data_IF_263394866493
#
_entry.id   IF_263394866493
#
_cell.length_a   1.000
_cell.length_b   1.000
_cell.length_c   1.000
_cell.angle_alpha   90.00
_cell.angle_beta   90.00
_cell.angle_gamma   90.00
#
_symmetry.space_group_name_H-M   'P 1'
#
loop_
_entity.id
_entity.type
_entity.pdbx_description
1 polymer ?
#
# COMPACT_ATOMS: atom_id res chain seq x y z
N UNK A 1 -16.17 2.45 -22.16
CA UNK A 1 -16.06 1.37 -21.00
C UNK A 1 -16.25 2.08 -19.98
N UNK A 2 -16.68 2.07 -18.81
CA UNK A 2 -17.21 3.08 -18.01
C UNK A 2 -15.97 3.81 -17.10
N UNK A 3 -15.56 4.70 -16.90
CA UNK A 3 -14.42 5.19 -15.90
C UNK A 3 -14.03 4.68 -15.10
N UNK A 4 -14.63 4.08 -14.04
CA UNK A 4 -14.25 2.78 -13.01
C UNK A 4 -13.40 2.05 -13.83
N UNK A 5 -14.02 1.32 -14.46
CA UNK A 5 -13.42 -0.46 -15.31
C UNK A 5 -12.21 0.13 -16.03
N UNK A 6 -12.09 1.67 -16.59
CA UNK A 6 -11.03 2.27 -17.55
C UNK A 6 -9.82 2.60 -16.56
N UNK A 7 -9.93 3.23 -15.41
CA UNK A 7 -9.28 2.92 -14.41
C UNK A 7 -8.16 2.08 -13.48
N UNK A 8 -9.51 0.99 -13.48
CA UNK A 8 -8.65 -0.59 -13.15
C UNK A 8 -7.86 -1.02 -14.25
N UNK A 9 -8.26 -0.96 -15.40
CA UNK A 9 -7.36 -1.24 -16.34
C UNK A 9 -5.94 -0.47 -16.73
N UNK A 10 -6.31 0.51 -16.46
CA UNK A 10 -5.11 1.79 -16.86
C UNK A 10 -4.10 1.59 -15.78
N UNK A 11 -4.61 1.61 -14.33
CA UNK A 11 -3.60 1.92 -13.20
C UNK A 11 -2.46 1.24 -13.16
N UNK A 12 -1.16 1.82 -12.91
CA UNK A 12 0.27 1.19 -13.11
C UNK A 12 0.56 1.69 -12.01
N UNK A 13 1.77 0.54 -11.57
CA UNK A 13 2.54 0.67 -10.70
C UNK A 13 3.57 1.74 -10.88
N UNK A 14 3.93 2.79 -9.91
CA UNK A 14 5.02 3.99 -10.29
C UNK A 14 5.89 3.71 -9.58
N UNK A 15 7.32 3.63 -9.79
CA UNK A 15 8.71 3.57 -9.50
C UNK A 15 9.50 4.62 -9.80
N UNK A 16 8.47 5.54 -9.80
CA UNK A 16 9.93 6.75 -9.66
C UNK A 16 8.95 8.06 -9.26
N UNK A 17 8.69 8.79 -8.36
CA UNK A 17 8.13 9.76 -7.57
C UNK A 17 8.69 10.95 -7.80
N UNK A 18 8.31 11.97 -7.80
CA UNK A 18 8.65 13.47 -7.79
C UNK A 18 8.63 14.04 -5.87
N UNK A 19 9.21 14.69 -5.48
CA UNK A 19 9.63 14.88 -4.08
C UNK A 19 8.72 15.56 -3.37
N UNK A 20 7.09 15.99 -4.25
CA UNK A 20 6.16 16.99 -3.63
C UNK A 20 5.01 15.69 -2.78
N UNK A 21 4.86 16.01 -1.91
CA UNK A 21 4.07 15.58 -0.73
C UNK A 21 2.54 15.70 -1.36
N UNK A 22 1.63 14.96 -1.51
CA UNK A 22 0.23 15.36 -1.96
C UNK A 22 -0.39 15.90 -0.93
N UNK A 23 -1.90 16.42 -1.50
CA UNK A 23 -2.17 16.79 -0.67
C UNK A 23 -3.19 15.71 0.99
N UNK A 24 -3.45 16.66 1.78
CA UNK A 24 -3.35 15.94 3.17
C UNK A 24 -5.13 15.45 2.64
N UNK A 25 -6.04 16.12 1.67
CA UNK A 25 -7.35 15.98 1.17
C UNK A 25 -7.53 14.42 0.61
N UNK A 26 -6.06 14.49 -0.18
CA UNK A 26 -6.26 13.62 -1.21
C UNK A 26 -6.17 11.65 -0.67
N UNK A 27 -4.91 12.53 0.46
CA UNK A 27 -4.08 11.11 1.13
C UNK A 27 -5.76 10.70 1.93
N UNK A 28 -6.53 11.82 2.64
CA UNK A 28 -7.59 11.15 3.28
C UNK A 28 -8.94 10.49 2.38
N UNK A 29 -8.83 10.91 1.21
CA UNK A 29 -9.77 10.49 0.41
C UNK A 29 -9.35 9.12 -0.19
N UNK A 30 -7.91 8.67 -0.51
CA UNK A 30 -7.48 7.69 -0.45
C UNK A 30 -7.26 6.33 0.48
N UNK A 31 -7.26 6.59 1.68
CA UNK A 31 -7.28 5.98 3.14
C UNK A 31 -9.11 5.65 2.73
N UNK A 32 -10.22 6.38 2.93
CA UNK A 32 -11.04 6.34 2.90
C UNK A 32 -11.50 5.13 1.98
N UNK A 33 -11.29 5.44 0.62
CA UNK A 33 -12.10 4.39 -0.62
C UNK A 33 -10.84 2.66 -0.54
N UNK A 34 -9.89 2.81 0.87
CA UNK A 34 -9.51 1.50 0.72
C UNK A 34 -9.99 1.11 2.00
N UNK A 35 -10.77 1.73 3.31
CA UNK A 35 -11.64 0.97 4.10
C UNK A 35 -12.58 0.99 3.85
N UNK A 36 -12.99 0.92 2.68
CA UNK A 36 -14.51 0.57 1.56
C UNK A 36 -14.33 -0.99 1.28
N UNK A 37 -13.04 -1.24 1.43
CA UNK A 37 -13.21 -2.91 0.62
C UNK A 37 -13.99 -3.65 1.34
N UNK A 38 -14.35 -4.78 0.51
CA UNK A 38 -15.55 -6.12 1.22
C UNK A 38 -14.23 -6.54 1.90
N UNK A 39 -14.99 -7.26 3.45
CA UNK A 39 -13.90 -7.59 4.73
C UNK A 39 -14.80 -8.89 4.78
N UNK A 40 -14.24 -10.07 4.86
CA UNK A 40 -14.75 -11.71 5.59
C UNK A 40 -16.04 -10.92 6.32
N UNK A 41 -17.04 -11.00 6.41
CA UNK A 41 -18.64 -11.09 7.35
C UNK A 41 -18.48 -9.55 7.64
N UNK A 42 -18.02 -8.79 7.26
CA UNK A 42 -18.11 -7.17 7.68
C UNK A 42 -16.75 -6.95 8.94
N UNK A 43 -15.83 -8.16 8.91
CA UNK A 43 -15.08 -7.94 10.69
C UNK A 43 -13.96 -6.70 10.04
N UNK A 44 -13.96 -6.19 9.07
CA UNK A 44 -13.23 -4.76 8.86
C UNK A 44 -11.68 -4.96 9.92
N UNK A 45 -11.40 -6.47 9.30
CA UNK A 45 -9.44 -6.91 10.08
C UNK A 45 -8.36 -5.96 9.47
N UNK A 46 -8.85 -5.05 8.84
CA UNK A 46 -7.26 -4.41 8.38
C UNK A 46 -7.29 -3.17 8.50
N UNK A 47 -6.05 -2.23 8.79
CA UNK A 47 -5.84 -1.28 9.77
C UNK A 47 -4.86 -0.40 8.47
N UNK A 48 -4.71 1.22 8.73
CA UNK A 48 -4.16 1.59 7.54
C UNK A 48 -3.27 2.71 8.40
N UNK A 49 -1.78 2.55 8.42
CA UNK A 49 -0.66 3.55 8.91
C UNK A 49 -0.56 4.80 8.32
N UNK A 50 -1.48 5.60 8.00
CA UNK A 50 -0.30 6.86 7.30
C UNK A 50 0.75 7.48 7.55
N UNK A 51 1.79 7.10 6.85
CA UNK A 51 3.61 7.99 6.89
C UNK A 51 3.55 8.81 5.97
N UNK A 52 3.46 9.98 6.75
CA UNK A 52 3.67 11.20 5.79
C UNK A 52 4.79 12.22 6.37
N UNK A 53 5.59 11.68 7.57
CA UNK A 53 6.16 12.02 8.30
C UNK A 53 7.72 11.54 8.04
N UNK A 54 8.41 12.30 7.16
CA UNK A 54 9.99 12.12 6.32
C UNK A 54 11.11 11.03 6.99
N UNK A 55 10.94 11.47 8.67
CA UNK A 55 11.67 10.58 9.25
C UNK A 55 11.36 9.23 9.84
N UNK A 56 9.94 9.07 9.68
CA UNK A 56 9.20 7.76 9.70
C UNK A 56 9.54 7.30 8.46
N UNK A 57 9.40 7.72 7.20
CA UNK A 57 9.28 7.11 6.21
C UNK A 57 11.08 6.80 5.58
N UNK A 58 11.64 7.28 5.79
CA UNK A 58 12.89 7.21 6.08
C UNK A 58 13.86 5.43 6.84
N UNK A 59 12.93 5.76 8.17
CA UNK A 59 13.22 4.38 8.61
C UNK A 59 12.44 3.42 8.45
N UNK A 60 11.00 3.34 7.60
CA UNK A 60 10.65 2.38 7.14
C UNK A 60 11.60 1.76 5.91
N UNK A 61 11.60 2.42 4.68
CA UNK A 61 12.47 2.73 4.23
C UNK A 61 13.16 1.63 4.46
N UNK A 62 14.63 1.88 5.48
CA UNK A 62 15.45 1.69 5.73
C UNK A 62 15.57 -0.29 6.27
N UNK A 63 14.16 -0.39 6.99
CA UNK A 63 13.96 -1.53 7.55
C UNK A 63 13.81 -2.30 6.31
N UNK A 64 12.92 -2.09 5.34
CA UNK A 64 12.71 -2.14 4.30
C UNK A 64 13.93 -3.05 3.14
N UNK A 65 14.92 -1.85 2.92
CA UNK A 65 15.65 -2.35 2.16
C UNK A 65 16.67 -3.27 3.07
N UNK A 66 17.05 -3.29 4.15
CA UNK A 66 17.57 -4.27 5.19
C UNK A 66 16.99 -5.83 5.30
N UNK A 67 15.44 -5.89 4.86
CA UNK A 67 14.82 -7.32 4.76
C UNK A 67 14.89 -7.51 3.25
N UNK A 68 15.12 -6.70 2.41
CA UNK A 68 15.40 -6.94 0.71
C UNK A 68 16.83 -7.69 0.80
N UNK A 69 17.87 -7.52 1.70
CA UNK A 69 19.12 -7.77 1.43
C UNK A 69 19.91 -6.26 0.70
N UNK A 70 19.72 -5.14 0.66
CA UNK A 70 19.79 -4.52 -0.58
C UNK A 70 19.77 -2.85 0.41
N UNK A 71 20.32 -2.70 1.84
CA UNK A 71 20.43 -1.25 2.23
C UNK A 71 21.30 -0.74 1.86
N UNK A 72 21.66 -0.12 0.65
CA UNK A 72 21.73 1.26 0.22
C UNK A 72 20.52 1.65 -1.51
N UNK A 73 19.51 0.59 -1.07
CA UNK A 73 18.61 0.80 -2.45
C UNK A 73 17.37 1.41 -1.63
N UNK A 74 16.57 2.78 -2.54
CA UNK A 74 15.35 3.18 -1.28
C UNK A 74 14.35 2.19 -2.39
N UNK A 75 13.56 1.24 -1.89
CA UNK A 75 12.45 0.37 -2.15
C UNK A 75 11.22 0.66 -2.31
N UNK A 76 11.20 2.19 -1.74
CA UNK A 76 9.85 3.23 -1.93
C UNK A 76 10.26 3.89 -3.14
N UNK A 77 11.43 4.29 -4.00
CA UNK A 77 11.28 4.82 -4.77
C UNK A 77 11.03 6.25 -4.81
N UNK A 78 11.47 6.73 -3.73
CA UNK A 78 11.87 8.46 -3.42
C UNK A 78 10.40 8.79 -3.32
N UNK A 79 9.61 7.95 -3.37
CA UNK A 79 7.77 8.59 -2.72
C UNK A 79 7.49 8.98 -1.55
N UNK A 80 7.19 10.47 -1.37
CA UNK A 80 7.20 10.91 -0.24
C UNK A 80 5.73 10.84 1.18
N UNK A 81 4.92 9.80 0.58
CA UNK A 81 3.92 9.04 1.48
C UNK A 81 4.28 7.40 1.18
N UNK A 82 3.89 7.05 2.44
CA UNK A 82 3.48 5.88 2.65
C UNK A 82 2.19 5.50 3.78
N UNK A 83 1.45 4.72 2.94
CA UNK A 83 0.38 3.97 3.39
C UNK A 83 0.48 2.54 4.27
N UNK A 84 0.89 1.84 5.30
CA UNK A 84 1.35 1.03 5.93
C UNK A 84 -0.13 0.08 6.07
N UNK A 85 -0.28 -0.85 5.38
CA UNK A 85 -1.62 -1.91 5.22
C UNK A 85 -1.19 -3.15 6.01
N UNK A 86 -2.12 -3.53 7.36
CA UNK A 86 -2.02 -4.46 8.39
C UNK A 86 -3.08 -5.16 8.43
N UNK A 87 -3.08 -6.45 8.82
CA UNK A 87 -4.17 -7.25 8.79
C UNK A 87 -4.15 -7.99 10.20
N UNK A 88 -5.16 -7.78 11.30
CA UNK A 88 -5.88 -8.57 12.52
C UNK A 88 -5.52 -9.98 12.19
N UNK A 89 -4.22 -10.14 13.04
CA UNK A 89 -4.31 -11.69 13.02
C UNK A 89 -5.45 -12.66 13.99
N UNK A 90 -6.52 -12.07 14.20
CA UNK A 90 -7.60 -12.76 14.89
C UNK A 90 -8.57 -13.08 14.14
N UNK A 91 -8.13 -12.03 13.18
CA UNK A 91 -9.85 -12.42 11.76
C UNK A 91 -9.21 -13.50 10.93
N UNK A 92 -9.64 -14.73 10.69
CA UNK A 92 -9.12 -15.69 9.38
C UNK A 92 -9.57 -15.20 7.93
N UNK A 93 -9.63 -13.63 7.64
CA UNK A 93 -9.67 -13.36 6.53
C UNK A 93 -8.96 -12.24 6.74
N UNK A 94 -8.20 -11.84 7.51
CA UNK A 94 -7.63 -10.56 7.69
C UNK A 94 -6.81 -10.28 6.12
N UNK A 95 -5.63 -11.56 5.93
CA UNK A 95 -4.60 -10.85 4.97
C UNK A 95 -5.45 -10.66 3.31
N UNK A 96 -6.55 -11.44 3.15
CA UNK A 96 -6.98 -11.39 2.03
C UNK A 96 -8.16 -9.87 2.08
N UNK A 97 -8.94 -9.77 3.13
CA UNK A 97 -9.45 -8.19 3.30
C UNK A 97 -8.80 -7.25 3.19
N UNK A 98 -7.17 -7.16 4.02
CA UNK A 98 -6.43 -6.27 3.76
C UNK A 98 -5.20 -5.78 2.09
N UNK A 99 -5.43 -6.89 1.52
CA UNK A 99 -4.95 -7.17 0.61
C UNK A 99 -5.89 -6.29 -0.26
N UNK A 100 -6.88 -6.19 -0.16
CA UNK A 100 -8.72 -5.63 -0.70
C UNK A 100 -8.44 -4.08 -0.65
N UNK A 101 -7.97 -3.72 0.70
CA UNK A 101 -7.86 -2.42 1.00
C UNK A 101 -6.83 -2.06 0.53
N UNK A 102 -5.83 -2.56 0.28
CA UNK A 102 -4.37 -2.13 -0.81
C UNK A 102 -4.78 -1.93 -2.09
N UNK A 103 -5.56 -2.88 -2.76
CA UNK A 103 -5.93 -2.56 -3.87
C UNK A 103 -6.87 -1.43 -4.22
N UNK A 104 -7.73 -1.12 -3.57
CA UNK A 104 -8.65 -0.05 -3.63
C UNK A 104 -7.86 1.42 -3.12
N UNK A 105 -6.74 1.45 -2.52
CA UNK A 105 -5.53 2.35 -2.13
C UNK A 105 -4.95 3.04 -3.33
N UNK A 106 -4.49 1.70 -3.97
CA UNK A 106 -3.71 1.93 -5.27
C UNK A 106 -4.66 2.57 -6.55
N UNK A 107 -6.00 2.10 -6.15
CA UNK A 107 -6.84 2.40 -7.28
C UNK A 107 -7.16 3.96 -7.20
N UNK A 108 -8.29 4.54 -6.20
CA UNK A 108 -8.14 5.63 -5.38
C UNK A 108 -7.00 7.08 -5.94
N UNK A 109 -6.18 6.31 -5.88
CA UNK A 109 -4.57 7.07 -5.99
C UNK A 109 -4.77 7.33 -7.45
N UNK A 110 -4.66 6.71 -7.89
CA UNK A 110 -5.00 6.16 -9.97
C UNK A 110 -5.82 7.44 -9.73
N UNK A 111 -7.33 7.25 -9.66
CA UNK A 111 -8.47 7.85 -9.98
C UNK A 111 -7.88 9.80 -9.49
N UNK A 112 -7.11 9.78 -8.64
CA UNK A 112 -6.83 11.09 -7.75
C UNK A 112 -5.67 11.97 -9.01
N UNK A 113 -5.38 11.01 -9.65
CA UNK A 113 -3.96 11.27 -10.30
C UNK A 113 -2.78 11.22 -9.83
N UNK A 114 -2.38 10.34 -8.80
CA UNK A 114 -1.41 10.27 -8.02
C UNK A 114 -0.72 9.03 -8.32
N UNK A 115 0.10 8.44 -8.40
CA UNK A 115 0.91 7.31 -8.60
C UNK A 115 1.39 6.54 -7.37
N UNK A 116 1.12 5.37 -7.23
CA UNK A 116 1.33 4.58 -6.08
C UNK A 116 2.01 2.94 -6.68
N UNK A 117 2.51 2.26 -5.61
CA UNK A 117 2.94 0.74 -6.34
C UNK A 117 2.98 0.07 -4.84
N UNK A 118 2.42 -1.14 -4.81
CA UNK A 118 2.87 -1.79 -3.51
C UNK A 118 4.19 -2.60 -3.17
N UNK A 119 5.09 -2.11 -2.36
CA UNK A 119 5.65 -2.91 -1.65
C UNK A 119 5.85 -3.68 -0.32
N UNK A 120 6.32 -4.79 -1.08
CA UNK A 120 6.23 -6.23 0.11
C UNK A 120 7.70 -5.97 1.11
N UNK A 121 7.16 -6.90 2.30
CA UNK A 121 8.27 -6.89 3.09
C UNK A 121 7.47 -6.58 4.53
N UNK A 122 6.41 -5.30 4.85
CA UNK A 122 5.85 -4.87 5.66
C UNK A 122 5.73 -6.84 6.70
N UNK A 123 5.52 -7.50 6.49
CA UNK A 123 5.31 -8.71 7.43
C UNK A 123 6.52 -9.06 8.17
N UNK A 124 7.70 -8.61 7.62
CA UNK A 124 8.76 -9.15 7.96
C UNK A 124 9.23 -8.17 9.34
N UNK A 125 8.99 -6.32 8.60
CA UNK A 125 9.16 -5.35 9.53
C UNK A 125 8.28 -5.28 10.79
N UNK A 126 7.34 -5.58 10.63
CA UNK A 126 5.74 -5.61 11.93
C UNK A 126 5.79 -6.96 12.33
N UNK A 127 7.26 -7.67 12.54
CA UNK A 127 7.10 -8.75 13.28
C UNK A 127 8.27 -8.40 14.28
N UNK A 128 9.02 -7.67 14.05
CA UNK A 128 10.19 -6.60 14.88
C UNK A 128 9.65 -6.76 16.19
N UNK A 129 10.29 -5.90 17.21
CA UNK A 129 9.81 -5.55 18.50
C UNK A 129 9.74 -4.10 18.24
N UNK A 130 10.71 -3.27 17.49
CA UNK A 130 10.61 -2.26 17.14
C UNK A 130 9.55 -1.84 16.33
N UNK A 131 8.95 -2.37 15.41
CA UNK A 131 8.05 -1.88 14.77
C UNK A 131 6.58 -2.02 15.12
N UNK A 132 6.47 -3.14 16.57
CA UNK A 132 5.59 -3.57 17.34
C UNK A 132 5.49 -2.42 18.30
N UNK A 133 6.45 -1.97 18.51
CA UNK A 133 6.40 -0.27 19.92
C UNK A 133 5.57 0.44 19.14
N UNK A 134 6.32 0.65 17.54
CA UNK A 134 6.25 1.79 17.12
C UNK A 134 4.19 1.78 17.01
N UNK A 135 3.74 0.68 16.84
CA UNK A 135 2.37 0.29 16.75
C UNK A 135 1.93 0.51 18.07
N UNK A 136 1.93 0.23 18.76
CA UNK A 136 1.61 0.62 20.22
C UNK A 136 1.90 2.24 20.74
N UNK A 137 2.76 2.45 20.23
CA UNK A 137 3.23 4.20 20.34
C UNK A 137 1.98 5.03 19.28
N UNK A 138 1.22 4.23 18.78
CA UNK A 138 0.18 5.20 18.04
C UNK A 138 -1.04 4.64 18.96
N UNK A 139 -1.57 3.97 19.55
CA UNK A 139 -2.72 3.41 20.44
C UNK A 139 -3.16 2.35 19.45
N UNK A 140 -2.10 1.80 19.12
CA UNK A 140 -3.17 0.31 18.24
C UNK A 140 -2.62 -0.90 19.10
N UNK A 141 -3.85 -1.36 19.63
CA UNK A 141 -4.31 -2.46 20.18
C UNK A 141 -4.36 -3.68 19.71
N UNK A 142 -3.67 -4.96 19.86
CA UNK A 142 -3.63 -6.55 19.33
C UNK A 142 -2.40 -7.01 18.42
N UNK A 143 -2.99 -7.67 17.80
CA UNK A 143 -1.21 -8.24 16.98
C UNK A 143 -2.12 -8.31 15.62
N UNK A 144 -1.04 -7.40 14.84
CA UNK A 144 -1.30 -7.24 13.21
C UNK A 144 -0.13 -7.92 12.52
N UNK A 145 -0.33 -8.35 11.45
CA UNK A 145 0.70 -8.82 10.45
C UNK A 145 0.16 -7.61 9.58
N UNK A 146 1.93 -7.28 8.98
CA UNK A 146 1.96 -6.49 7.65
C UNK A 146 1.58 -7.47 6.43
N UNK A 147 1.27 -6.27 5.58
CA UNK A 147 0.63 -6.78 4.04
C UNK A 147 1.33 -6.08 3.30
N UNK A 148 1.74 -4.87 3.34
CA UNK A 148 2.14 -3.83 2.40
C UNK A 148 2.41 -2.79 2.60
N UNK A 149 3.06 -1.72 2.06
CA UNK A 149 3.50 -0.47 1.67
C UNK A 149 2.69 0.02 0.44
N UNK A 150 1.95 1.06 0.37
CA UNK A 150 1.29 1.23 -0.48
C UNK A 150 1.92 2.96 -0.51
N UNK A 151 2.99 2.61 -1.32
CA UNK A 151 3.73 3.85 -1.61
C UNK A 151 3.39 5.13 -2.54
N UNK A 152 3.36 6.13 -2.19
CA UNK A 152 2.18 7.33 -2.72
C UNK A 152 3.28 8.71 -2.94
N UNK A 153 2.46 9.03 -4.05
CA UNK A 153 3.01 10.52 -4.76
C UNK A 153 3.18 11.05 -5.87
N UNK A 154 3.59 11.74 -6.39
CA UNK A 154 3.12 12.31 -8.19
C UNK A 154 4.26 11.38 -8.63
N UNK A 155 3.59 10.95 -9.95
CA UNK A 155 4.97 10.52 -11.10
C UNK A 155 5.86 11.52 -11.06
N UNK A 156 7.38 11.02 -10.95
CA UNK A 156 7.94 11.22 -12.46
C UNK A 156 8.30 11.42 -13.67
N UNK A 157 7.59 10.20 -14.10
CA UNK A 157 7.82 9.78 -15.18
C UNK A 157 6.23 9.10 -15.84
N UNK A 158 6.61 8.45 -17.00
CA UNK A 158 5.10 7.91 -17.26
C UNK A 158 5.39 6.72 -17.43
N UNK A 159 4.39 6.06 -16.93
CA UNK A 159 4.53 4.12 -16.20
C UNK A 159 5.39 3.39 -17.59
N UNK A 160 5.69 2.32 -17.98
CA UNK A 160 5.62 1.30 -18.83
C UNK A 160 4.45 1.37 -19.04
N UNK A 161 4.15 0.60 -20.37
CA UNK A 161 3.16 0.05 -20.94
C UNK A 161 2.68 -1.44 -20.15
N UNK A 162 1.45 -2.00 -20.38
CA UNK A 162 0.76 -2.95 -19.76
C UNK A 162 1.46 -4.12 -20.48
N UNK A 163 2.05 -5.18 -19.70
CA UNK A 163 2.18 -6.66 -20.01
C UNK A 163 1.36 -7.27 -20.89
N UNK A 164 1.18 -8.01 -21.81
CA UNK A 164 0.50 -8.62 -22.30
C UNK A 164 -0.54 -9.83 -21.08
N UNK A 165 -1.46 -9.61 -21.13
CA UNK A 165 -2.02 -10.80 -20.46
C UNK A 165 -1.80 -11.97 -20.79
N UNK A 166 -1.82 -13.03 -20.07
CA UNK A 166 -1.58 -14.58 -20.51
C UNK A 166 -2.74 -15.14 -20.94
N UNK A 167 -2.73 -15.72 -22.16
CA UNK A 167 -3.77 -16.56 -22.90
C UNK A 167 -5.01 -17.47 -21.68
N UNK A 168 -4.23 -18.10 -20.99
CA UNK A 168 -5.05 -18.96 -19.96
C UNK A 168 -5.68 -18.67 -19.03
N UNK A 169 -5.99 -17.66 -18.89
CA UNK A 169 -6.32 -16.88 -17.39
C UNK A 169 -7.53 -17.00 -17.25
N UNK A 170 -8.77 -17.28 -17.98
CA UNK A 170 -10.34 -17.60 -18.28
C UNK A 170 -10.42 -19.27 -18.76
N UNK A 171 -11.02 -19.75 -17.38
CA UNK A 171 -11.69 -20.58 -18.05
C UNK A 171 -13.11 -20.76 -18.10
N UNK A 172 -13.84 -21.74 -19.30
CA UNK A 172 -15.20 -21.27 -18.93
C UNK A 172 -15.75 -22.80 -19.13
N UNK A 173 -17.09 -23.28 -18.73
CA UNK A 173 -17.88 -24.37 -18.93
C UNK A 173 -19.30 -23.67 -19.31
#
# INVERSE_FOLDING_TARGET
MNDIIKAMVERRSIRKFKPEMPSKSDIEQIIEAGLYAASGRGRQGAIVVAVTDRATRDRLMEANAAVMGQPDMDPFYGAPAVLVVLADRSVPTGIYDASLVMGNLMLAAHALGLGSCWIHRAKEEFETEEWKAFLRSLGVEGDYEGVGHCVLGYAASEPNAPAPRKANWIYRI
#
